data_IF_707507245222
#
_entry.id   IF_707507245222
#
_cell.length_a   1.000
_cell.length_b   1.000
_cell.length_c   1.000
_cell.angle_alpha   90.00
_cell.angle_beta   90.00
_cell.angle_gamma   90.00
#
_symmetry.space_group_name_H-M   'P 1'
#
loop_
_entity.id
_entity.type
_entity.pdbx_description
1 polymer ?
#
# COMPACT_ATOMS: atom_id res chain seq x y z
N UNK A 1 -16.07 -11.43 1.80
CA UNK A 1 -14.55 -11.20 1.26
C UNK A 1 -14.38 -9.70 2.63
N UNK A 2 -13.81 -9.99 3.69
CA UNK A 2 -13.86 -8.58 4.71
C UNK A 2 -12.50 -7.31 3.81
N UNK A 3 -13.10 -6.52 3.25
CA UNK A 3 -12.03 -5.65 2.49
C UNK A 3 -11.00 -4.48 4.49
N UNK A 4 -10.69 -5.78 4.46
CA UNK A 4 -9.90 -5.03 5.80
C UNK A 4 -8.46 -4.75 4.87
N UNK A 5 -8.06 -3.96 4.42
CA UNK A 5 -7.01 -2.88 4.46
C UNK A 5 -5.91 -2.99 5.92
N UNK A 6 -4.66 -3.38 5.41
CA UNK A 6 -3.84 -3.37 6.07
C UNK A 6 -2.43 -2.01 5.46
N UNK A 7 -1.84 -1.54 6.46
CA UNK A 7 -0.52 -0.23 6.11
C UNK A 7 0.95 -1.14 6.33
N UNK A 8 1.39 -1.37 4.90
CA UNK A 8 2.60 -2.07 5.11
C UNK A 8 3.20 -2.29 6.62
N UNK A 9 3.44 -1.76 7.48
CA UNK A 9 4.01 -1.42 8.62
C UNK A 9 3.44 -2.21 9.63
N UNK A 10 2.13 -2.89 8.91
CA UNK A 10 1.50 -4.40 10.11
C UNK A 10 1.40 -5.36 9.25
N UNK A 11 1.73 -5.73 8.57
CA UNK A 11 2.46 -7.01 7.71
C UNK A 11 3.53 -7.58 8.29
N UNK A 12 2.96 -9.13 8.46
CA UNK A 12 3.50 -10.31 9.07
C UNK A 12 4.69 -10.50 8.63
N UNK A 13 5.63 -11.12 9.22
CA UNK A 13 6.67 -11.98 8.58
C UNK A 13 5.97 -13.10 8.48
N UNK A 14 6.73 -13.88 7.33
CA UNK A 14 6.36 -15.22 7.38
C UNK A 14 5.33 -15.61 6.24
N UNK A 15 4.50 -16.57 6.34
CA UNK A 15 3.37 -17.29 5.60
C UNK A 15 2.04 -16.22 6.49
N UNK A 16 1.63 -15.25 5.25
CA UNK A 16 0.24 -14.54 5.32
C UNK A 16 -0.37 -14.10 4.53
N UNK A 17 -1.80 -13.69 4.69
CA UNK A 17 -2.42 -13.39 3.65
C UNK A 17 -2.86 -11.91 4.03
N UNK A 18 -2.40 -11.14 3.13
CA UNK A 18 -3.23 -9.49 3.48
C UNK A 18 -3.48 -8.70 2.61
N UNK A 19 -4.61 -8.28 2.01
CA UNK A 19 -5.00 -6.79 1.75
C UNK A 19 -4.27 -5.51 1.63
N UNK A 20 -3.64 -4.74 0.86
CA UNK A 20 -2.76 -3.78 0.99
C UNK A 20 -3.25 -2.41 -0.33
N UNK A 21 -3.45 -1.40 0.13
CA UNK A 21 -3.52 -0.47 -1.08
C UNK A 21 -2.48 0.36 -0.82
N UNK A 22 -1.27 0.08 -1.59
CA UNK A 22 -0.10 0.93 -2.04
C UNK A 22 -0.32 1.90 -3.16
N UNK A 23 0.69 3.05 -3.32
CA UNK A 23 1.58 3.44 -4.05
C UNK A 23 2.95 3.00 -4.86
N UNK A 24 3.10 2.47 -6.10
CA UNK A 24 4.20 1.89 -6.94
C UNK A 24 5.00 3.05 -7.04
N UNK A 25 6.28 3.47 -6.05
CA UNK A 25 7.18 4.17 -6.76
C UNK A 25 7.87 3.99 -7.77
N UNK A 26 8.50 2.77 -7.38
CA UNK A 26 9.48 2.26 -9.06
C UNK A 26 9.33 0.85 -8.68
N UNK A 27 9.58 0.77 -10.33
CA UNK A 27 9.81 -0.75 -10.69
C UNK A 27 10.98 -0.94 -11.15
N UNK A 28 11.82 -1.93 -10.55
CA UNK A 28 13.13 -2.03 -11.36
C UNK A 28 12.56 -3.63 -12.18
N UNK A 29 13.68 -3.81 -12.98
CA UNK A 29 13.46 -4.83 -14.31
C UNK A 29 13.47 -5.98 -13.78
N UNK A 30 13.10 -7.25 -14.03
CA UNK A 30 12.94 -8.01 -13.23
C UNK A 30 14.68 -8.76 -13.54
N UNK A 31 15.60 -8.60 -12.60
CA UNK A 31 16.87 -9.45 -12.53
C UNK A 31 16.94 -10.84 -12.78
N UNK A 32 15.66 -12.05 -12.03
CA UNK A 32 15.94 -12.70 -12.18
C UNK A 32 15.45 -13.87 -12.85
N UNK A 33 15.39 -13.95 -14.84
CA UNK A 33 14.21 -14.52 -15.17
C UNK A 33 15.08 -15.63 -15.54
N UNK A 34 15.82 -16.37 -14.56
CA UNK A 34 17.15 -17.06 -15.31
C UNK A 34 17.21 -18.25 -14.75
N UNK A 35 16.01 -19.26 -14.67
CA UNK A 35 16.14 -20.62 -14.96
C UNK A 35 14.70 -21.14 -15.99
N UNK A 36 14.91 -21.42 -17.11
CA UNK A 36 13.65 -22.18 -17.42
C UNK A 36 12.10 -21.12 -17.81
N UNK A 37 12.58 -19.90 -17.90
CA UNK A 37 11.55 -18.97 -18.22
C UNK A 37 10.64 -18.18 -17.40
N UNK A 38 11.12 -18.82 -15.58
CA UNK A 38 10.30 -18.31 -14.87
C UNK A 38 10.54 -17.55 -13.71
N UNK A 39 9.91 -16.28 -13.54
CA UNK A 39 10.03 -15.29 -12.87
C UNK A 39 10.63 -15.34 -11.57
N UNK A 40 11.57 -15.38 -11.46
CA UNK A 40 12.44 -16.18 -9.96
C UNK A 40 11.87 -15.02 -8.77
N UNK A 41 11.95 -13.61 -9.63
CA UNK A 41 11.68 -12.40 -8.37
C UNK A 41 11.59 -10.98 -9.08
N UNK A 42 11.05 -9.92 -8.24
CA UNK A 42 10.93 -8.63 -8.86
C UNK A 42 11.21 -7.36 -7.65
N UNK A 43 11.93 -6.48 -7.66
CA UNK A 43 12.17 -5.34 -7.30
C UNK A 43 10.98 -4.63 -7.04
N UNK A 44 10.53 -3.99 -6.31
CA UNK A 44 9.38 -3.00 -6.38
C UNK A 44 9.52 -1.94 -5.38
N UNK A 45 9.34 -0.69 -4.93
CA UNK A 45 9.46 0.35 -4.17
C UNK A 45 7.96 0.97 -4.30
N UNK A 46 7.12 0.45 -2.60
CA UNK A 46 6.01 0.76 -2.35
C UNK A 46 5.66 1.50 -1.56
N UNK A 47 4.92 2.62 -1.09
CA UNK A 47 4.24 3.91 -0.44
C UNK A 47 2.83 3.55 -0.07
N UNK A 48 2.63 3.35 1.63
CA UNK A 48 1.26 3.59 2.03
C UNK A 48 0.80 4.30 1.20
N UNK A 49 -0.84 4.87 1.50
CA UNK A 49 -1.48 6.04 1.04
C UNK A 49 -1.33 6.64 1.61
N UNK A 50 -0.81 8.15 1.65
CA UNK A 50 -0.53 9.32 2.35
C UNK A 50 -2.22 9.68 2.75
N UNK A 51 -3.03 9.47 3.95
CA UNK A 51 -4.15 10.34 4.93
C UNK A 51 -4.28 11.50 3.81
N UNK A 52 -5.59 11.59 3.23
CA UNK A 52 -5.64 12.72 3.10
C UNK A 52 -6.05 13.56 3.99
N UNK A 53 -4.87 14.88 4.11
CA UNK A 53 -4.60 15.55 5.01
C UNK A 53 -5.85 16.60 4.89
N UNK A 54 -7.38 16.38 4.95
CA UNK A 54 -8.07 17.88 4.71
C UNK A 54 -7.49 18.93 5.93
N UNK A 55 -6.67 20.05 5.12
CA UNK A 55 -6.42 21.41 5.57
C UNK A 55 -7.86 21.30 5.59
N UNK A 56 -8.46 21.68 6.87
CA UNK A 56 -9.60 22.78 6.81
C UNK A 56 -8.96 24.33 7.50
N UNK A 57 -9.48 25.33 7.07
CA UNK A 57 -9.42 26.45 7.46
C UNK A 57 -9.59 26.43 8.91
N UNK A 58 -8.99 26.95 9.83
CA UNK A 58 -9.22 27.05 11.16
C UNK A 58 -10.74 28.21 11.43
N UNK A 59 -11.36 27.49 11.48
CA UNK A 59 -12.35 28.52 11.59
C UNK A 59 -14.05 28.14 11.28
N UNK A 60 -13.99 27.36 10.14
CA UNK A 60 -14.61 26.74 9.92
C UNK A 60 -15.77 25.18 11.18
N UNK A 61 -16.63 25.94 11.50
CA UNK A 61 -17.44 25.23 12.81
C UNK A 61 -18.03 23.83 11.82
N UNK A 62 -17.40 22.46 11.71
CA UNK A 62 -18.21 21.43 11.26
C UNK A 62 -19.25 20.83 12.45
N UNK A 63 -20.41 21.35 11.70
CA UNK A 63 -21.20 20.25 12.49
C UNK A 63 -21.24 19.37 12.46
N UNK A 64 -21.03 17.81 13.19
CA UNK A 64 -20.81 16.63 13.24
C UNK A 64 -22.02 16.10 12.07
N UNK A 65 -22.56 16.12 11.60
CA UNK A 65 -23.15 15.06 10.49
C UNK A 65 -22.74 14.94 9.22
N UNK A 66 -22.10 13.76 9.31
CA UNK A 66 -22.02 12.51 8.19
C UNK A 66 -19.86 12.50 8.10
N UNK A 67 -19.35 12.01 8.14
CA UNK A 67 -18.83 10.37 8.30
C UNK A 67 -18.16 9.80 9.40
#
# INVERSE_FOLDING_TARGET
MDNNLVFLSNLQTGRSSSSVEVRLLRFWEARNVRRGGELMGVDMLLLDPQPAMVVTPLGTKIESDYL
#
